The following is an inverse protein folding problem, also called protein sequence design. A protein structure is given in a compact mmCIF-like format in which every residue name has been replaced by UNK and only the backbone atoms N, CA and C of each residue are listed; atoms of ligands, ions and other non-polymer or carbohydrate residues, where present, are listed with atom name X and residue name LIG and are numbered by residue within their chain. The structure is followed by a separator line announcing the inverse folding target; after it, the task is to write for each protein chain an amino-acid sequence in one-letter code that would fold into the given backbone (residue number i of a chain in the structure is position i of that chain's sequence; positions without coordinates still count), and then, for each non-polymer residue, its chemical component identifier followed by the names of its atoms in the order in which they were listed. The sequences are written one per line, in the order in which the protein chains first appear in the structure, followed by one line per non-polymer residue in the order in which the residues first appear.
data_IF_186694744937
#
_entry.id   IF_186694744937
#
_cell.length_a   1.000
_cell.length_b   1.000
_cell.length_c   1.000
_cell.angle_alpha   90.00
_cell.angle_beta   90.00
_cell.angle_gamma   90.00
#
_symmetry.space_group_name_H-M   'P 1'
#
loop_
_entity.id
_entity.type
_entity.pdbx_description
1 polymer ?
#
# COMPACT_ATOMS: atom_id res chain seq x y z
N UNK A 1 -2.29 -1.07 -16.61
CA UNK A 1 -2.54 0.09 -17.11
C UNK A 1 -2.09 -0.09 -18.66
N UNK A 2 -2.46 0.23 -20.00
CA UNK A 2 -2.04 -0.07 -20.97
C UNK A 2 -1.29 0.99 -21.42
N UNK A 3 -1.25 2.10 -21.04
CA UNK A 3 -1.04 3.44 -21.75
C UNK A 3 0.31 4.39 -20.70
N UNK A 4 0.62 3.41 -20.18
CA UNK A 4 2.03 3.86 -19.17
C UNK A 4 2.97 3.93 -19.76
N UNK A 5 3.88 5.15 -20.26
CA UNK A 5 4.54 5.08 -21.25
C UNK A 5 5.75 6.42 -20.64
N UNK A 6 7.15 6.44 -20.49
CA UNK A 6 7.91 7.07 -20.09
C UNK A 6 9.01 7.89 -20.99
N UNK A 7 9.66 8.77 -21.25
CA UNK A 7 11.26 8.96 -21.95
C UNK A 7 11.81 9.19 -21.62
N UNK A 8 12.97 8.74 -22.14
CA UNK A 8 14.20 8.72 -21.57
C UNK A 8 15.24 8.18 -22.59
N UNK A 9 16.70 9.39 -22.63
CA UNK A 9 17.67 8.86 -23.60
C UNK A 9 17.23 8.94 -24.91
N UNK A 10 16.27 9.94 -24.90
CA UNK A 10 15.48 10.39 -26.66
C UNK A 10 14.66 9.49 -26.93
N UNK A 11 14.27 7.91 -25.93
CA UNK A 11 13.73 6.79 -26.25
C UNK A 11 12.30 6.41 -25.35
N UNK A 12 11.28 5.76 -25.81
CA UNK A 12 10.05 5.72 -25.58
C UNK A 12 10.02 4.27 -25.01
N UNK A 13 9.59 4.12 -23.41
CA UNK A 13 9.26 2.86 -22.58
C UNK A 13 8.08 2.73 -21.67
N UNK A 14 7.95 1.65 -22.21
CA UNK A 14 6.13 1.41 -21.49
C UNK A 14 6.67 0.42 -20.01
N UNK A 15 6.06 1.25 -18.86
CA UNK A 15 6.01 0.20 -17.95
C UNK A 15 5.21 -0.55 -17.69
N UNK A 16 5.73 -1.57 -16.98
CA UNK A 16 4.75 -3.08 -17.77
C UNK A 16 4.27 -2.93 -15.81
N UNK A 17 4.45 -2.23 -15.01
CA UNK A 17 4.75 -3.07 -13.60
C UNK A 17 3.83 -1.15 -13.11
N UNK A 18 2.80 -1.32 -12.18
CA UNK A 18 2.62 -0.34 -11.48
C UNK A 18 2.38 1.44 -12.30
N UNK A 19 1.93 1.96 -11.59
CA UNK A 19 2.29 3.58 -12.29
C UNK A 19 3.29 4.19 -12.37
N UNK A 20 3.24 5.08 -13.55
CA UNK A 20 4.70 5.97 -13.90
C UNK A 20 4.55 6.88 -12.17
N UNK A 21 5.29 6.93 -11.61
CA UNK A 21 5.53 8.59 -11.13
C UNK A 21 6.10 9.07 -11.45
N UNK A 22 4.71 10.62 -11.28
CA UNK A 22 4.45 11.82 -11.47
C UNK A 22 3.62 11.74 -12.39
N UNK A 23 3.00 11.33 -12.47
CA UNK A 23 1.15 11.34 -13.03
C UNK A 23 0.41 11.89 -11.76
N UNK A 24 -0.81 12.02 -12.20
CA UNK A 24 -1.57 12.35 -11.15
C UNK A 24 -2.81 11.79 -10.12
N UNK A 25 -2.73 10.38 -11.20
CA UNK A 25 -3.89 9.38 -10.41
C UNK A 25 -3.19 7.95 -9.50
N UNK A 26 -1.59 7.81 -9.54
CA UNK A 26 -1.43 6.68 -8.78
C UNK A 26 -1.56 6.54 -7.64
N UNK A 27 -1.25 8.16 -6.70
CA UNK A 27 -1.55 7.86 -5.40
C UNK A 27 -3.08 7.54 -4.68
N UNK A 28 -4.13 7.88 -5.87
CA UNK A 28 -5.75 8.01 -5.95
C UNK A 28 -5.49 6.34 -5.60
N UNK A 29 -5.19 5.41 -6.86
CA UNK A 29 -4.97 3.90 -7.06
C UNK A 29 -4.69 3.12 -5.85
N UNK A 30 -3.37 3.89 -5.39
CA UNK A 30 -2.64 3.25 -4.16
C UNK A 30 -3.58 3.44 -3.29
N UNK A 31 -3.87 4.23 -2.35
CA UNK A 31 -4.78 4.35 -1.43
C UNK A 31 -6.12 3.79 -1.63
N UNK A 32 -7.11 3.46 -2.99
CA UNK A 32 -7.90 2.76 -2.96
C UNK A 32 -7.88 1.30 -2.99
N UNK A 33 -6.83 0.91 -3.55
CA UNK A 33 -6.25 -0.45 -2.90
C UNK A 33 -5.39 -0.54 -1.86
N UNK A 34 -5.16 -0.37 -1.10
CA UNK A 34 -4.43 -0.37 0.17
C UNK A 34 -6.28 -0.55 1.25
N UNK A 35 -6.94 0.65 0.90
CA UNK A 35 -7.84 0.54 1.64
C UNK A 35 -8.97 -0.55 1.39
N UNK A 36 -8.64 -1.80 0.40
CA UNK A 36 -8.96 -3.21 0.44
C UNK A 36 -8.40 -3.86 1.11
N UNK A 37 -6.98 -3.97 0.66
CA UNK A 37 -5.83 -4.69 1.58
C UNK A 37 -5.91 -4.56 2.93
N UNK A 38 -5.99 -3.76 3.17
CA UNK A 38 -5.74 -3.30 5.17
C UNK A 38 -7.08 -3.69 5.87
N UNK A 39 -8.09 -3.83 5.09
CA UNK A 39 -9.09 -4.37 5.94
C UNK A 39 -9.32 -5.43 7.16
N UNK A 40 -8.50 -6.24 6.68
CA UNK A 40 -7.96 -7.73 7.30
C UNK A 40 -7.36 -6.70 9.20
N UNK A 41 -6.22 -6.29 8.57
CA UNK A 41 -5.46 -5.68 9.23
C UNK A 41 -6.16 -4.26 10.07
N UNK A 42 -6.64 -3.93 9.87
CA UNK A 42 -7.20 -2.48 10.94
C UNK A 42 -8.54 -3.34 11.70
N UNK A 43 -8.86 -4.47 10.89
CA UNK A 43 -10.02 -4.93 12.10
C UNK A 43 -9.13 -5.77 13.34
N UNK A 44 -8.22 -6.52 13.26
CA UNK A 44 -7.13 -6.68 13.89
C UNK A 44 -6.64 -6.31 14.94
N UNK A 45 -6.31 -4.99 14.66
CA UNK A 45 -5.24 -3.81 15.85
C UNK A 45 -6.61 -3.53 16.15
N UNK A 46 -7.81 -3.08 15.82
CA UNK A 46 -8.80 -2.36 16.40
C UNK A 46 -9.68 -3.49 17.53
N UNK A 47 -9.23 -4.77 17.53
CA UNK A 47 -9.90 -6.01 18.64
C UNK A 47 -8.76 -6.33 19.20
N UNK A 48 -7.25 -5.32 19.12
CA UNK A 48 -6.10 -5.45 20.09
C UNK A 48 -6.26 -4.18 20.51
N UNK A 49 -7.05 -3.05 20.77
CA UNK A 49 -7.20 -1.41 21.20
C UNK A 49 -5.78 -0.85 20.51
N UNK A 50 -5.20 -1.13 19.55
CA UNK A 50 -4.24 -0.45 19.05
C UNK A 50 -4.09 0.46 18.06
N UNK A 51 -3.03 1.06 17.39
CA UNK A 51 -2.89 2.44 16.97
C UNK A 51 -2.32 1.74 15.27
N UNK A 52 -3.24 1.95 14.33
CA UNK A 52 -2.63 1.80 13.00
C UNK A 52 -2.87 3.42 12.28
N UNK A 53 -1.53 3.74 11.93
CA UNK A 53 -1.91 4.83 10.62
C UNK A 53 -0.91 4.64 9.29
N UNK A 54 -1.28 5.09 8.42
CA UNK A 54 -0.33 5.00 7.18
C UNK A 54 -0.45 6.51 6.57
N UNK A 55 0.67 6.62 5.89
CA UNK A 55 1.39 7.87 5.56
C UNK A 55 1.84 7.51 3.97
N UNK A 56 0.96 7.31 3.12
CA UNK A 56 0.88 7.05 1.32
C UNK A 56 1.93 5.64 1.40
N UNK A 57 3.40 5.36 1.36
CA UNK A 57 3.98 4.60 1.49
C UNK A 57 4.59 3.89 2.81
N UNK A 58 4.42 4.96 3.85
CA UNK A 58 5.00 4.66 5.28
C UNK A 58 3.87 3.96 6.33
N UNK A 59 3.97 3.13 7.65
CA UNK A 59 3.27 2.57 7.69
C UNK A 59 3.42 2.90 9.56
N UNK A 60 2.94 2.84 10.51
CA UNK A 60 3.33 3.35 11.63
C UNK A 60 2.40 1.93 12.48
N UNK A 61 2.60 1.16 13.62
CA UNK A 61 1.50 0.27 13.84
C UNK A 61 2.31 0.21 15.36
N UNK A 62 1.05 0.33 16.70
CA UNK A 62 1.21 -0.18 18.14
C UNK A 62 0.38 -1.46 18.06
N UNK A 63 0.45 -2.17 18.84
CA UNK A 63 -0.22 -3.15 19.05
C UNK A 63 -0.36 -3.79 20.86
N UNK A 64 -1.23 -4.33 21.55
CA UNK A 64 -1.04 -4.84 22.56
C UNK A 64 -0.78 -6.40 22.48
N UNK A 65 0.62 -6.80 22.83
CA UNK A 65 1.05 -8.00 23.07
C UNK A 65 0.42 -8.64 24.07
N UNK A 66 -0.22 -10.18 23.82
CA UNK A 66 0.13 -11.18 22.98
C UNK A 66 -0.71 -11.88 22.04
N UNK A 67 -1.38 -10.84 21.15
CA UNK A 67 -2.29 -11.28 20.11
C UNK A 67 -1.31 -11.55 18.84
N UNK A 68 -0.58 -12.73 18.86
CA UNK A 68 0.05 -13.33 17.55
C UNK A 68 -0.35 -13.73 16.39
N UNK A 69 -1.89 -13.10 16.11
CA UNK A 69 -2.10 -13.68 14.53
C UNK A 69 -2.21 -12.72 13.57
N UNK A 70 -1.72 -11.03 13.85
CA UNK A 70 -1.35 -10.41 13.42
C UNK A 70 -0.28 -10.28 12.62
N UNK A 71 1.05 -11.03 13.03
CA UNK A 71 2.46 -11.14 12.58
C UNK A 71 2.18 -11.70 11.20
N UNK A 72 1.50 -12.94 11.23
CA UNK A 72 1.66 -14.07 10.07
C UNK A 72 0.77 -13.36 8.83
N UNK A 73 0.19 -12.29 8.93
CA UNK A 73 -0.71 -11.51 7.72
C UNK A 73 0.07 -10.71 6.81
N UNK A 74 1.48 -10.41 7.54
CA UNK A 74 2.19 -9.24 6.66
C UNK A 74 3.49 -10.18 6.45
N UNK A 75 3.42 -11.07 6.73
CA UNK A 75 5.09 -12.08 5.89
C UNK A 75 4.28 -13.17 4.91
N UNK A 76 3.03 -13.19 3.99
CA UNK A 76 1.96 -13.40 3.25
C UNK A 76 2.26 -12.62 1.99
#
# INVERSE_FOLDING_TARGET
MQNNYFKYDGQFYHQIKAEAMGSRLPLTIANCYMYFFEQNIIKQINNSFGIYVRYIDDIFMAINWPNRRLIKQVER
#
